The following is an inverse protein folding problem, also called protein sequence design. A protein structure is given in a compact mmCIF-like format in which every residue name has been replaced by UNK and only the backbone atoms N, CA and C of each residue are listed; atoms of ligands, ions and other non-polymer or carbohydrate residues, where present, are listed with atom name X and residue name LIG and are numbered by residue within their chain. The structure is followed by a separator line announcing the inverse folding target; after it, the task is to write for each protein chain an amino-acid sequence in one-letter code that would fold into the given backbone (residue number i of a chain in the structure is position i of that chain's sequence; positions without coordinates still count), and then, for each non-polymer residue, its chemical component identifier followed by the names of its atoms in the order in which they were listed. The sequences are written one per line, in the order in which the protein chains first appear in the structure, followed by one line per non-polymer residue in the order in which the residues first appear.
data_IF_688025360643
#
_entry.id   IF_688025360643
#
_cell.length_a   1.000
_cell.length_b   1.000
_cell.length_c   1.000
_cell.angle_alpha   90.00
_cell.angle_beta   90.00
_cell.angle_gamma   90.00
#
_symmetry.space_group_name_H-M   'P 1'
#
loop_
_entity.id
_entity.type
_entity.pdbx_description
1 polymer ?
#
# COMPACT_ATOMS: atom_id res chain seq x y z
N UNK A 1 8.98 -7.67 -9.82
CA UNK A 1 7.53 -6.99 -9.04
C UNK A 1 6.45 -8.67 -9.45
N UNK A 2 5.26 -8.37 -8.96
CA UNK A 2 4.03 -9.51 -9.23
C UNK A 2 4.11 -10.81 -10.35
N UNK A 3 4.31 -10.01 -11.42
CA UNK A 3 4.56 -10.47 -13.08
C UNK A 3 5.65 -11.66 -13.07
N UNK A 4 6.70 -11.68 -12.23
CA UNK A 4 7.86 -12.16 -12.71
C UNK A 4 7.41 -13.42 -12.20
N UNK A 5 6.23 -13.30 -11.13
CA UNK A 5 5.75 -15.04 -10.90
C UNK A 5 4.68 -15.86 -12.23
N UNK A 6 4.19 -14.85 -12.74
CA UNK A 6 3.89 -15.41 -13.74
C UNK A 6 4.59 -15.55 -14.96
N UNK A 7 5.74 -14.83 -15.13
CA UNK A 7 6.82 -15.45 -15.78
C UNK A 7 7.44 -16.77 -15.97
N UNK A 8 7.42 -17.28 -14.36
CA UNK A 8 7.47 -18.36 -14.14
C UNK A 8 6.71 -19.80 -13.89
N UNK A 9 5.40 -18.95 -13.50
CA UNK A 9 4.22 -19.94 -13.74
C UNK A 9 3.49 -20.29 -14.92
N UNK A 10 3.91 -19.45 -15.79
CA UNK A 10 2.86 -18.96 -17.10
C UNK A 10 1.44 -18.84 -16.88
N UNK A 11 1.43 -18.51 -15.54
CA UNK A 11 -0.34 -18.59 -15.03
C UNK A 11 -0.34 -17.61 -15.74
N UNK A 12 -2.25 -16.78 -16.13
CA UNK A 12 -2.84 -15.50 -16.39
C UNK A 12 -3.84 -15.07 -15.28
N UNK A 13 -3.67 -15.97 -14.68
CA UNK A 13 -5.02 -15.59 -13.37
C UNK A 13 -5.25 -14.73 -12.35
N UNK A 14 -4.23 -14.62 -12.30
CA UNK A 14 -3.95 -13.42 -11.66
C UNK A 14 -3.19 -11.80 -11.47
N UNK A 15 -3.88 -11.03 -12.43
CA UNK A 15 -3.36 -9.72 -12.49
C UNK A 15 -3.35 -8.80 -11.30
N UNK A 16 -2.54 -8.54 -10.80
CA UNK A 16 -2.28 -7.15 -9.73
C UNK A 16 -2.65 -5.82 -10.18
N UNK A 17 -4.24 -5.87 -9.30
CA UNK A 17 -5.24 -4.70 -9.41
C UNK A 17 -4.17 -3.70 -9.17
N UNK A 18 -3.75 -3.85 -8.38
CA UNK A 18 -2.82 -2.28 -7.78
C UNK A 18 -1.94 -1.81 -8.89
N UNK A 19 -2.07 -0.62 -9.31
CA UNK A 19 -1.24 0.23 -10.46
C UNK A 19 -0.40 0.68 -9.47
N UNK A 20 0.52 0.30 -9.10
CA UNK A 20 2.00 -0.09 -8.64
C UNK A 20 2.81 1.36 -9.15
N UNK A 21 2.77 1.46 -10.64
CA UNK A 21 3.83 1.65 -11.17
C UNK A 21 2.97 3.39 -11.29
N UNK A 22 2.04 3.54 -11.18
CA UNK A 22 1.36 5.01 -10.92
C UNK A 22 2.07 5.61 -9.81
N UNK A 23 1.32 4.58 -8.88
CA UNK A 23 1.45 5.41 -7.40
C UNK A 23 2.54 5.41 -6.74
N UNK A 24 4.12 4.41 -6.84
CA UNK A 24 5.48 4.37 -7.17
C UNK A 24 6.09 5.35 -7.68
N UNK A 25 5.72 5.75 -8.72
CA UNK A 25 6.26 6.88 -9.43
C UNK A 25 5.54 8.02 -8.75
N UNK A 26 4.76 8.48 -8.56
CA UNK A 26 4.04 9.94 -8.08
C UNK A 26 4.94 10.11 -6.49
N UNK A 27 5.39 8.80 -5.70
CA UNK A 27 5.96 9.00 -4.70
C UNK A 27 7.16 9.15 -5.15
N UNK A 28 7.70 8.89 -5.82
CA UNK A 28 9.41 9.00 -6.00
C UNK A 28 9.31 10.60 -6.41
N UNK A 29 8.61 10.79 -7.69
CA UNK A 29 8.37 12.41 -8.11
C UNK A 29 8.43 13.30 -6.97
N UNK A 30 7.78 12.85 -5.70
CA UNK A 30 6.93 13.92 -5.05
C UNK A 30 8.34 13.70 -3.55
N UNK A 31 8.92 12.25 -3.90
CA UNK A 31 10.37 12.33 -2.78
C UNK A 31 11.12 13.31 -3.37
N UNK A 32 11.67 13.02 -4.84
CA UNK A 32 12.58 13.81 -5.92
C UNK A 32 12.50 15.85 -5.95
N UNK A 33 10.90 15.98 -5.86
CA UNK A 33 10.52 17.56 -5.69
C UNK A 33 11.30 18.49 -4.49
N UNK A 34 10.53 17.45 -3.08
CA UNK A 34 11.24 17.85 -1.83
C UNK A 34 12.67 17.74 -1.92
N UNK A 35 13.41 16.72 -2.43
CA UNK A 35 15.16 16.89 -2.26
C UNK A 35 15.06 17.91 -2.57
N UNK A 36 14.80 17.99 -4.13
CA UNK A 36 15.02 19.55 -4.81
C UNK A 36 14.96 20.77 -4.07
N UNK A 37 13.80 21.22 -3.69
CA UNK A 37 13.26 22.16 -2.67
C UNK A 37 14.15 22.36 -1.31
N UNK A 38 14.72 21.76 -0.65
CA UNK A 38 15.93 21.50 0.33
C UNK A 38 16.90 21.88 -0.31
N UNK A 39 17.80 21.11 -1.54
CA UNK A 39 18.75 21.59 -2.26
C UNK A 39 18.50 22.91 -2.34
N UNK A 40 17.93 23.75 -3.23
CA UNK A 40 17.32 25.00 -3.57
C UNK A 40 17.51 26.10 -2.01
N UNK A 41 17.24 25.62 -0.77
CA UNK A 41 17.88 26.91 0.14
C UNK A 41 18.94 27.19 0.34
N UNK A 42 19.79 25.96 -0.54
CA UNK A 42 21.25 26.44 -0.54
C UNK A 42 22.17 26.54 -1.26
N UNK A 43 21.80 26.08 -2.68
CA UNK A 43 22.27 26.68 -3.85
C UNK A 43 21.30 28.23 -4.52
N UNK A 44 20.11 28.30 -4.13
CA UNK A 44 19.01 29.16 -4.57
C UNK A 44 18.89 29.16 -6.42
N UNK A 45 19.10 27.54 -6.85
CA UNK A 45 18.83 26.88 -8.32
C UNK A 45 18.06 26.20 -7.81
N UNK A 46 17.31 26.44 -8.98
CA UNK A 46 16.30 24.89 -9.59
C UNK A 46 16.81 23.92 -10.14
N UNK A 47 16.12 22.34 -9.97
CA UNK A 47 17.08 21.36 -11.09
C UNK A 47 15.64 20.59 -11.75
N UNK A 48 15.95 19.91 -12.76
CA UNK A 48 15.10 18.85 -13.37
C UNK A 48 14.93 17.66 -12.63
N UNK A 49 14.18 17.13 -12.89
CA UNK A 49 13.88 15.69 -12.13
C UNK A 49 13.17 14.48 -12.97
N UNK A 50 13.74 13.60 -13.52
CA UNK A 50 13.35 12.58 -14.21
C UNK A 50 12.92 11.50 -13.88
N UNK A 51 12.06 10.92 -13.91
CA UNK A 51 11.34 9.89 -13.09
C UNK A 51 10.58 9.25 -13.88
N UNK A 52 11.22 7.35 -13.85
CA UNK A 52 10.59 6.37 -15.14
C UNK A 52 9.78 5.72 -14.09
N UNK A 53 8.55 5.11 -14.59
CA UNK A 53 7.72 4.29 -13.73
C UNK A 53 8.34 2.86 -13.64
N UNK A 54 9.12 2.43 -14.93
CA UNK A 54 9.58 0.89 -14.78
C UNK A 54 11.27 1.00 -13.88
N UNK A 55 12.02 2.20 -13.93
CA UNK A 55 12.79 2.37 -12.60
C UNK A 55 12.56 1.94 -11.78
N UNK A 56 11.16 2.80 -11.11
CA UNK A 56 10.29 2.60 -9.83
C UNK A 56 10.18 1.39 -9.60
N UNK A 57 9.88 0.60 -10.50
CA UNK A 57 8.75 -0.60 -10.27
C UNK A 57 10.62 -1.56 -9.66
N UNK A 58 11.32 -1.62 -10.85
CA UNK A 58 12.63 -2.40 -10.74
C UNK A 58 12.94 -1.62 -9.06
N UNK A 59 13.20 -0.41 -8.84
CA UNK A 59 14.02 -0.31 -7.38
C UNK A 59 13.17 -0.90 -6.47
N UNK A 60 11.83 -0.85 -6.27
CA UNK A 60 10.77 -1.93 -5.52
C UNK A 60 11.12 -2.92 -5.24
N UNK A 61 11.60 -3.94 -6.32
CA UNK A 61 12.02 -4.98 -6.20
C UNK A 61 13.46 -5.46 -5.58
N UNK A 62 14.18 -4.64 -5.28
CA UNK A 62 15.37 -4.25 -4.67
C UNK A 62 16.19 -6.08 -3.90
N UNK A 63 14.96 -5.93 -3.03
CA UNK A 63 14.91 -7.38 -2.10
C UNK A 63 14.99 -8.67 -3.15
N UNK A 64 14.41 -8.60 -4.18
CA UNK A 64 14.44 -9.83 -4.96
C UNK A 64 16.00 -9.50 -6.16
N UNK A 65 15.95 -8.60 -6.89
CA UNK A 65 17.20 -8.16 -7.59
C UNK A 65 18.35 -8.41 -7.30
N UNK A 66 18.57 -8.17 -5.60
CA UNK A 66 19.94 -7.91 -5.70
C UNK A 66 20.91 -8.89 -5.06
N UNK A 67 20.03 -9.79 -4.88
CA UNK A 67 20.62 -11.47 -4.66
C UNK A 67 20.80 -11.94 -6.05
N UNK A 68 20.22 -11.56 -6.70
CA UNK A 68 20.49 -12.43 -8.63
C UNK A 68 21.76 -11.38 -9.26
N UNK A 69 21.55 -10.09 -9.15
CA UNK A 69 22.74 -9.34 -9.50
C UNK A 69 23.59 -9.72 -9.22
N UNK A 70 24.11 -10.18 -8.28
CA UNK A 70 25.41 -10.51 -7.57
C UNK A 70 25.36 -12.57 -7.63
N UNK A 71 24.35 -13.13 -8.05
CA UNK A 71 24.86 -14.42 -8.44
C UNK A 71 24.22 -15.25 -7.61
N UNK A 72 23.69 -14.63 -6.75
CA UNK A 72 22.72 -15.58 -5.90
C UNK A 72 21.28 -16.09 -6.72
N UNK A 73 21.12 -16.82 -6.22
CA UNK A 73 19.34 -17.40 -6.41
C UNK A 73 18.63 -16.33 -5.40
N UNK A 74 17.22 -15.87 -6.65
CA UNK A 74 16.31 -14.84 -5.86
C UNK A 74 15.98 -15.87 -4.38
N UNK A 75 15.84 -15.12 -3.36
CA UNK A 75 15.35 -15.22 -2.19
C UNK A 75 13.74 -15.84 -2.01
N UNK A 76 13.66 -16.78 -1.76
CA UNK A 76 12.07 -17.51 -1.30
C UNK A 76 11.90 -16.76 0.10
N UNK A 77 11.17 -15.70 -0.04
CA UNK A 77 10.43 -15.28 1.21
C UNK A 77 9.49 -15.64 1.98
N UNK A 78 8.72 -17.18 1.10
CA UNK A 78 7.80 -17.46 1.23
C UNK A 78 8.38 -18.86 2.30
N UNK A 79 9.38 -19.00 2.61
CA UNK A 79 10.10 -20.25 2.97
C UNK A 79 9.44 -20.62 4.75
N UNK A 80 8.80 -19.66 4.98
CA UNK A 80 8.60 -19.95 6.61
C UNK A 80 7.02 -20.60 6.66
N UNK A 81 6.83 -21.92 7.86
CA UNK A 81 5.09 -22.30 7.91
C UNK A 81 4.74 -21.62 8.48
N UNK A 82 4.84 -20.42 8.82
CA UNK A 82 3.61 -18.98 8.87
C UNK A 82 3.70 -17.92 7.88
N UNK A 83 4.46 -18.03 6.92
CA UNK A 83 3.98 -17.32 5.84
C UNK A 83 2.94 -17.42 5.14
N UNK A 84 1.96 -16.42 4.97
CA UNK A 84 0.96 -16.67 3.59
C UNK A 84 -0.20 -17.03 4.10
N UNK A 85 -1.39 -16.96 3.35
CA UNK A 85 -3.10 -17.55 3.92
C UNK A 85 -3.65 -18.51 4.04
N UNK A 86 -4.75 -18.17 4.98
CA UNK A 86 -4.56 -19.62 5.82
C UNK A 86 -6.28 -19.22 6.10
N UNK A 87 -6.69 -20.54 5.21
CA UNK A 87 -8.38 -20.49 6.06
C UNK A 87 -9.04 -20.82 6.68
N UNK A 88 -9.85 -20.33 7.70
CA UNK A 88 -10.59 -20.69 8.88
C UNK A 88 -11.70 -21.35 8.83
N UNK A 89 -12.58 -21.85 9.90
CA UNK A 89 -13.51 -22.53 9.93
C UNK A 89 -14.62 -21.75 9.07
N UNK A 90 -15.11 -20.62 8.99
CA UNK A 90 -15.85 -20.01 8.29
C UNK A 90 -15.40 -19.58 7.06
N UNK A 91 -14.64 -20.35 6.31
CA UNK A 91 -13.86 -20.04 4.91
C UNK A 91 -13.37 -18.44 4.83
N UNK A 92 -13.16 -17.71 6.07
CA UNK A 92 -12.78 -16.65 5.64
C UNK A 92 -10.93 -16.95 6.03
N UNK A 93 -10.10 -15.88 5.73
CA UNK A 93 -9.05 -16.22 5.26
C UNK A 93 -8.07 -15.47 6.23
N UNK A 94 -6.98 -15.95 7.47
CA UNK A 94 -5.95 -15.10 7.70
C UNK A 94 -4.80 -14.47 6.86
N UNK A 95 -3.88 -14.04 7.26
CA UNK A 95 -2.52 -13.66 6.65
C UNK A 95 -1.37 -13.81 7.86
N UNK A 96 -0.53 -14.39 7.82
CA UNK A 96 0.34 -14.50 8.63
C UNK A 96 1.76 -14.46 7.55
N UNK A 97 2.50 -13.22 8.04
CA UNK A 97 3.77 -12.64 7.19
C UNK A 97 4.92 -12.58 8.06
N UNK A 98 5.32 -12.36 9.31
CA UNK A 98 6.64 -12.79 9.65
C UNK A 98 6.55 -13.33 10.87
N UNK A 99 7.15 -14.67 11.38
CA UNK A 99 7.72 -15.46 12.67
C UNK A 99 8.87 -15.94 12.33
N UNK A 100 9.79 -14.62 11.68
CA UNK A 100 11.31 -14.99 11.72
C UNK A 100 11.70 -14.96 12.96
N UNK A 101 11.43 -13.98 14.08
CA UNK A 101 12.13 -14.10 15.07
C UNK A 101 11.33 -15.38 16.16
N UNK A 102 11.96 -16.12 16.45
CA UNK A 102 11.68 -17.32 17.40
C UNK A 102 10.50 -16.61 18.59
N UNK A 103 10.67 -15.46 19.03
CA UNK A 103 9.49 -15.26 20.09
C UNK A 103 7.90 -15.11 19.61
N UNK A 104 8.00 -14.66 18.24
CA UNK A 104 6.71 -14.37 17.21
C UNK A 104 6.25 -15.88 17.06
N UNK A 105 7.29 -17.03 16.55
CA UNK A 105 7.01 -18.37 16.77
C UNK A 105 6.53 -18.87 17.77
N UNK A 106 6.67 -18.71 18.73
CA UNK A 106 6.66 -19.32 20.16
C UNK A 106 4.60 -18.80 20.45
N UNK A 107 5.07 -16.94 20.59
CA UNK A 107 3.65 -16.70 20.46
C UNK A 107 2.28 -17.10 19.84
N UNK A 108 2.51 -17.45 18.61
CA UNK A 108 1.72 -17.99 17.62
C UNK A 108 1.58 -19.29 17.89
N UNK A 109 2.22 -20.08 18.00
CA UNK A 109 2.27 -21.32 18.95
C UNK A 109 1.20 -21.82 20.07
N UNK A 110 1.32 -20.84 21.12
CA UNK A 110 0.86 -20.95 21.91
C UNK A 110 -0.69 -20.53 21.92
N UNK A 111 -1.01 -19.36 20.37
CA UNK A 111 -2.65 -19.46 20.34
C UNK A 111 -3.52 -20.19 19.43
N UNK A 112 -2.30 -21.32 19.14
CA UNK A 112 -2.69 -22.34 18.07
C UNK A 112 -2.56 -23.74 18.91
N UNK A 113 -2.13 -23.86 20.01
CA UNK A 113 -2.12 -24.97 20.86
C UNK A 113 -0.55 -25.90 20.27
N UNK A 114 0.00 -25.52 19.84
CA UNK A 114 1.33 -25.87 19.37
C UNK A 114 2.90 -25.79 20.08
N UNK A 115 2.15 -26.05 21.17
CA UNK A 115 3.29 -25.99 22.31
C UNK A 115 4.90 -26.89 22.41
N UNK A 116 4.27 -28.30 21.41
CA UNK A 116 5.46 -29.28 21.51
C UNK A 116 6.63 -28.93 20.62
N UNK A 117 6.26 -27.63 19.38
CA UNK A 117 7.09 -26.94 18.64
C UNK A 117 7.16 -25.85 18.73
N UNK A 118 7.04 -24.96 19.48
CA UNK A 118 7.26 -23.58 20.24
C UNK A 118 8.57 -23.67 20.59
N UNK A 119 9.33 -24.30 20.53
CA UNK A 119 11.13 -23.93 21.49
C UNK A 119 11.51 -24.66 19.80
N UNK A 120 10.87 -24.12 18.82
CA UNK A 120 11.89 -24.31 17.43
C UNK A 120 12.49 -23.76 17.34
N UNK A 121 13.85 -23.55 16.77
CA UNK A 121 14.19 -22.29 16.04
C UNK A 121 14.21 -22.34 15.06
N UNK A 122 14.29 -21.21 14.02
CA UNK A 122 14.02 -20.59 12.67
C UNK A 122 14.18 -21.38 11.06
N UNK A 123 15.63 -22.50 11.28
CA UNK A 123 16.32 -23.02 10.60
C UNK A 123 15.42 -24.65 10.72
N UNK A 124 15.43 -25.09 12.23
CA UNK A 124 14.83 -26.18 12.23
C UNK A 124 12.68 -26.29 11.60
N UNK A 125 12.33 -25.08 11.63
CA UNK A 125 10.85 -24.13 11.44
C UNK A 125 10.86 -24.34 9.82
N UNK A 126 12.30 -23.74 9.11
CA UNK A 126 11.95 -23.84 7.71
C UNK A 126 12.32 -25.24 7.26
N UNK A 127 13.24 -26.02 7.70
CA UNK A 127 13.20 -28.06 7.53
C UNK A 127 12.04 -28.57 7.50
N UNK A 128 11.00 -28.07 8.40
CA UNK A 128 9.50 -28.70 8.38
C UNK A 128 8.31 -27.94 8.06
N UNK A 129 8.45 -26.80 6.87
CA UNK A 129 8.16 -25.78 6.64
C UNK A 129 6.41 -26.53 6.54
N UNK A 130 6.24 -27.32 5.27
CA UNK A 130 5.07 -27.99 4.88
C UNK A 130 4.07 -28.86 5.72
N UNK A 131 5.48 -29.58 6.74
CA UNK A 131 4.38 -29.89 8.16
C UNK A 131 3.66 -29.36 9.20
N UNK A 132 4.60 -28.17 9.13
CA UNK A 132 3.99 -27.19 10.26
C UNK A 132 2.98 -26.40 9.76
N UNK A 133 2.63 -26.08 8.36
CA UNK A 133 2.10 -25.34 7.44
C UNK A 133 0.83 -25.75 7.43
N UNK A 134 0.90 -27.29 6.96
CA UNK A 134 -0.36 -28.41 6.79
C UNK A 134 -1.23 -28.69 8.34
N UNK A 135 -0.33 -28.62 9.45
CA UNK A 135 -0.77 -28.48 11.15
C UNK A 135 -1.54 -27.38 10.87
N UNK A 136 -0.81 -25.97 10.75
CA UNK A 136 -1.55 -24.62 11.15
C UNK A 136 -2.78 -24.42 10.26
N UNK A 137 -2.85 -24.75 9.55
CA UNK A 137 -4.57 -24.76 8.47
C UNK A 137 -5.42 -25.75 8.73
N UNK A 138 -4.78 -26.94 9.27
CA UNK A 138 -6.11 -27.87 9.87
C UNK A 138 -6.35 -27.54 11.69
N UNK A 139 -5.73 -26.58 12.33
CA UNK A 139 -6.09 -26.23 13.23
C UNK A 139 -6.62 -25.18 13.06
N UNK A 140 -6.15 -24.23 12.29
CA UNK A 140 -7.11 -22.74 11.68
C UNK A 140 -8.83 -22.79 11.23
N UNK A 141 -8.93 -24.31 10.57
CA UNK A 141 -10.25 -24.89 10.27
C UNK A 141 -11.16 -25.17 11.34
N UNK A 142 -10.88 -25.22 12.93
CA UNK A 142 -11.41 -25.58 13.84
C UNK A 142 -12.67 -24.58 14.36
N UNK A 143 -12.18 -23.45 14.21
CA UNK A 143 -12.93 -22.31 14.58
C UNK A 143 -13.04 -20.92 13.63
N UNK A 144 -14.11 -20.22 13.68
CA UNK A 144 -14.29 -18.90 12.65
C UNK A 144 -13.08 -18.21 12.81
N UNK A 145 -12.80 -17.13 11.66
CA UNK A 145 -11.78 -16.03 11.52
C UNK A 145 -11.78 -15.19 13.44
N UNK A 146 -13.24 -14.62 13.44
CA UNK A 146 -13.11 -14.20 14.61
C UNK A 146 -12.72 -14.46 15.72
N UNK A 147 -12.96 -15.68 15.74
CA UNK A 147 -12.18 -16.25 17.15
C UNK A 147 -10.78 -16.28 17.59
N UNK A 148 -9.94 -16.47 16.69
CA UNK A 148 -8.86 -17.23 15.95
C UNK A 148 -8.37 -15.57 16.11
N UNK A 149 -8.43 -14.37 15.70
CA UNK A 149 -8.28 -12.75 15.67
C UNK A 149 -8.55 -12.59 17.69
N UNK A 150 -9.37 -13.31 18.28
CA UNK A 150 -9.32 -13.07 19.33
C UNK A 150 -8.14 -13.56 20.09
N UNK A 151 -7.86 -14.69 19.62
CA UNK A 151 -6.72 -15.73 20.48
C UNK A 151 -5.33 -15.06 20.29
N UNK A 152 -5.25 -14.80 18.87
CA UNK A 152 -4.08 -14.41 18.43
C UNK A 152 -3.77 -12.82 19.09
N UNK A 153 -4.49 -12.14 18.82
CA UNK A 153 -4.18 -10.78 19.69
C UNK A 153 -4.39 -10.76 21.14
N UNK A 154 -4.80 -11.34 21.48
CA UNK A 154 -4.35 -11.98 23.07
C UNK A 154 -3.27 -12.76 23.39
N UNK A 155 -2.32 -13.59 22.73
CA UNK A 155 -1.21 -13.88 22.87
C UNK A 155 0.02 -13.09 22.19
N UNK A 156 -0.61 -12.21 21.66
CA UNK A 156 0.59 -11.05 20.81
C UNK A 156 1.26 -11.26 19.55
N UNK A 157 0.15 -12.30 18.96
CA UNK A 157 0.50 -12.78 18.32
C UNK A 157 0.68 -11.91 16.84
N UNK A 158 1.57 -11.70 15.90
CA UNK A 158 1.79 -11.27 14.70
C UNK A 158 0.81 -11.97 13.54
N UNK A 159 -0.99 -11.37 13.20
CA UNK A 159 -1.31 -11.58 12.11
C UNK A 159 -2.50 -10.56 11.53
N UNK A 160 -3.08 -10.74 10.49
CA UNK A 160 -3.83 -9.72 9.72
C UNK A 160 -5.10 -10.15 9.39
N UNK A 161 -6.38 -9.80 9.20
CA UNK A 161 -7.30 -10.44 8.82
C UNK A 161 -7.24 -9.99 7.19
N UNK A 162 -7.87 -11.25 6.52
CA UNK A 162 -7.81 -10.70 4.97
C UNK A 162 -8.95 -9.83 4.53
N UNK A 163 -9.32 -8.97 4.57
CA UNK A 163 -10.52 -8.30 4.12
C UNK A 163 -11.12 -8.27 2.98
N UNK A 164 -11.93 -8.51 2.67
CA UNK A 164 -12.96 -7.66 1.63
C UNK A 164 -13.04 -6.43 1.40
N UNK A 165 -13.05 -5.56 0.31
CA UNK A 165 -13.10 -4.11 0.48
C UNK A 165 -14.63 -3.52 1.16
N UNK A 166 -15.58 -4.03 1.43
CA UNK A 166 -17.24 -3.31 2.04
C UNK A 166 -16.04 -3.86 3.20
N UNK A 167 -15.91 -4.86 4.09
CA UNK A 167 -15.12 -4.50 5.11
C UNK A 167 -14.01 -3.92 5.66
N UNK A 168 -13.08 -3.34 4.94
CA UNK A 168 -11.99 -2.27 4.62
C UNK A 168 -12.59 -1.01 5.42
N UNK A 169 -13.47 -0.38 4.78
CA UNK A 169 -13.82 0.75 4.44
C UNK A 169 -14.79 0.90 6.66
N UNK A 170 -15.07 -0.48 7.01
CA UNK A 170 -15.64 -0.19 8.01
C UNK A 170 -14.49 -1.00 9.16
N UNK A 171 -13.14 -0.83 9.04
CA UNK A 171 -11.74 -1.76 9.48
C UNK A 171 -11.71 -0.53 10.77
N UNK A 172 -11.93 -0.80 12.18
CA UNK A 172 -12.01 0.31 13.09
C UNK A 172 -10.78 0.94 13.35
N UNK A 173 -9.34 0.33 13.13
CA UNK A 173 -8.37 0.87 12.64
C UNK A 173 -7.92 1.28 11.61
N UNK A 174 -8.79 1.14 10.12
CA UNK A 174 -8.47 2.32 9.55
C UNK A 174 -9.46 3.69 9.85
N UNK A 175 -10.70 3.19 10.10
CA UNK A 175 -11.55 4.39 10.92
C UNK A 175 -10.81 5.41 11.98
N UNK A 176 -10.70 4.86 13.04
CA UNK A 176 -9.69 5.28 13.98
C UNK A 176 -8.67 6.48 13.25
N UNK A 177 -7.93 6.14 12.15
CA UNK A 177 -7.29 6.57 11.44
C UNK A 177 -7.60 7.31 10.67
N UNK A 178 -8.95 7.57 10.29
CA UNK A 178 -9.89 8.80 9.44
C UNK A 178 -9.07 8.79 8.47
N UNK A 179 -8.72 7.51 7.79
CA UNK A 179 -8.29 7.45 6.30
C UNK A 179 -9.33 7.52 5.24
N UNK A 180 -10.74 7.67 5.55
CA UNK A 180 -12.05 7.68 4.92
C UNK A 180 -11.98 8.99 5.11
N UNK A 181 -12.45 9.94 4.20
CA UNK A 181 -13.09 11.34 4.74
C UNK A 181 -14.05 11.90 3.97
N UNK A 182 -14.24 13.03 4.26
CA UNK A 182 -15.28 14.15 3.11
C UNK A 182 -14.82 14.95 3.65
N UNK A 183 -15.33 15.91 2.49
CA UNK A 183 -14.82 17.36 2.82
C UNK A 183 -15.81 18.41 3.53
N UNK A 184 -15.86 19.02 4.38
CA UNK A 184 -16.48 19.72 4.82
C UNK A 184 -17.32 20.74 3.82
N UNK A 185 -18.61 20.48 3.93
CA UNK A 185 -19.23 21.52 2.77
C UNK A 185 -19.66 21.31 1.45
N UNK A 186 -18.85 20.03 1.06
CA UNK A 186 -19.37 19.99 -0.19
C UNK A 186 -20.72 19.32 -0.23
N UNK A 187 -21.15 19.81 -1.75
CA UNK A 187 -22.71 19.22 -1.72
C UNK A 187 -22.43 17.99 -2.83
N UNK A 188 -21.57 17.72 -3.15
CA UNK A 188 -21.70 16.18 -3.40
C UNK A 188 -21.32 15.00 -2.48
N UNK A 189 -21.30 15.32 -1.30
CA UNK A 189 -21.22 14.66 0.11
C UNK A 189 -20.61 13.07 -0.59
N UNK A 190 -19.26 13.33 -1.64
CA UNK A 190 -18.60 12.39 -1.88
C UNK A 190 -17.63 11.81 -0.49
N UNK A 191 -16.81 10.34 -0.50
CA UNK A 191 -15.74 10.31 -0.16
C UNK A 191 -14.58 10.05 -0.52
N UNK A 192 -13.31 10.63 -0.05
CA UNK A 192 -12.11 10.35 -0.37
C UNK A 192 -11.47 9.47 0.13
N UNK A 193 -10.25 8.84 -0.17
CA UNK A 193 -9.08 8.18 0.84
C UNK A 193 -8.21 9.20 1.29
N UNK A 194 -7.85 9.33 2.08
CA UNK A 194 -6.89 10.16 2.21
C UNK A 194 -5.18 9.54 2.18
N UNK A 195 -4.02 10.24 2.46
CA UNK A 195 -2.75 9.79 2.11
C UNK A 195 -2.40 9.30 3.25
N UNK A 196 -1.38 8.28 4.09
CA UNK A 196 -1.67 8.20 5.33
C UNK A 196 -0.47 8.75 5.99
N UNK A 197 0.44 9.44 5.93
CA UNK A 197 0.98 10.43 6.90
C UNK A 197 0.20 10.90 7.25
N UNK A 198 0.25 11.43 8.95
CA UNK A 198 -0.16 12.15 9.76
C UNK A 198 1.05 12.83 10.25
N UNK A 199 0.65 14.80 10.55
CA UNK A 199 1.56 15.45 11.00
C UNK A 199 1.42 15.46 12.29
N UNK A 200 1.99 15.94 13.43
CA UNK A 200 1.67 17.03 14.61
C UNK A 200 1.35 18.10 14.19
N UNK A 201 -0.26 18.26 14.43
CA UNK A 201 -1.15 19.33 14.13
C UNK A 201 -2.73 18.81 13.11
N UNK A 202 -2.03 17.74 12.46
CA UNK A 202 -3.36 16.35 11.56
C UNK A 202 -2.97 15.88 10.82
N UNK A 203 -4.00 15.57 9.82
CA UNK A 203 -3.84 14.72 8.45
C UNK A 203 -4.20 15.46 7.68
N UNK A 204 -3.23 15.44 6.35
CA UNK A 204 -3.53 16.21 5.56
C UNK A 204 -4.36 15.61 4.54
N UNK A 205 -5.15 16.19 4.19
CA UNK A 205 -6.32 15.21 3.02
C UNK A 205 -7.06 16.26 2.24
N UNK A 206 -8.12 15.86 1.47
CA UNK A 206 -8.77 16.94 0.38
C UNK A 206 -9.20 17.82 1.21
N UNK A 207 -8.94 18.78 0.90
CA UNK A 207 -9.60 20.01 1.26
C UNK A 207 -10.61 21.30 0.73
N UNK A 208 -10.96 21.08 -0.78
CA UNK A 208 -11.55 21.41 -1.69
C UNK A 208 -12.55 20.21 -2.54
N UNK A 209 -13.21 20.89 -3.08
CA UNK A 209 -13.93 19.92 -3.84
C UNK A 209 -13.04 19.68 -5.23
N UNK A 210 -13.36 18.44 -6.07
CA UNK A 210 -12.73 18.63 -7.53
C UNK A 210 -13.20 19.74 -8.22
N UNK A 211 -12.16 20.26 -8.96
CA UNK A 211 -12.76 21.56 -9.84
C UNK A 211 -13.13 20.81 -10.83
N UNK A 212 -14.30 21.30 -11.74
CA UNK A 212 -14.30 21.25 -12.95
C UNK A 212 -13.46 21.67 -13.77
N UNK A 213 -13.75 20.95 -15.25
CA UNK A 213 -12.84 21.54 -16.69
C UNK A 213 -12.94 22.83 -16.70
N UNK A 214 -12.07 23.97 -16.84
CA UNK A 214 -11.65 25.39 -17.18
C UNK A 214 -11.76 26.17 -15.99
N UNK A 215 -12.70 25.55 -14.40
CA UNK A 215 -13.07 26.22 -13.55
C UNK A 215 -12.24 27.69 -12.71
N UNK A 216 -10.86 27.12 -12.61
CA UNK A 216 -9.66 27.87 -12.40
C UNK A 216 -8.69 28.59 -13.98
N UNK A 217 -9.51 28.78 -15.13
CA UNK A 217 -8.65 29.16 -16.22
C UNK A 217 -8.38 30.61 -16.05
N UNK A 218 -9.55 31.40 -16.01
CA UNK A 218 -9.59 32.87 -16.07
C UNK A 218 -8.84 33.43 -14.72
N UNK A 219 -8.98 33.37 -13.22
CA UNK A 219 -7.88 33.40 -12.17
C UNK A 219 -6.82 33.14 -12.86
N UNK A 220 -6.09 31.88 -12.92
CA UNK A 220 -4.84 31.65 -13.30
C UNK A 220 -4.31 32.43 -14.20
N UNK A 221 -5.22 33.32 -15.67
CA UNK A 221 -4.27 33.55 -16.49
C UNK A 221 -4.42 34.90 -16.10
N UNK A 222 -5.21 35.62 -15.51
CA UNK A 222 -5.28 37.08 -14.53
C UNK A 222 -3.85 37.26 -13.44
N UNK A 223 -3.49 35.65 -12.65
CA UNK A 223 -2.82 36.35 -11.84
C UNK A 223 -1.15 36.23 -12.29
N UNK A 224 -0.98 34.93 -13.81
CA UNK A 224 -0.17 35.47 -14.63
C UNK A 224 0.01 36.75 -15.42
N UNK A 225 -0.60 37.52 -15.08
CA UNK A 225 -0.81 39.00 -15.92
C UNK A 225 -1.22 39.46 -17.15
N UNK A 226 -1.98 38.70 -17.68
CA UNK A 226 -2.66 38.79 -18.73
C UNK A 226 -3.41 39.42 -18.50
N UNK A 227 -3.69 40.49 -19.78
CA UNK A 227 -5.08 41.62 -19.86
C UNK A 227 -6.45 40.91 -20.75
N UNK A 228 -7.61 41.11 -20.09
CA UNK A 228 -8.97 41.04 -20.65
C UNK A 228 -9.01 40.64 -21.89
N UNK A 229 -8.51 41.08 -22.50
CA UNK A 229 -8.32 41.18 -24.23
C UNK A 229 -7.72 40.13 -24.67
N UNK A 230 -6.66 39.73 -24.01
CA UNK A 230 -5.76 38.78 -24.23
C UNK A 230 -6.01 37.18 -23.96
N UNK A 231 -7.17 37.43 -22.67
CA UNK A 231 -7.65 36.17 -22.26
C UNK A 231 -9.32 36.33 -22.98
N UNK A 232 -9.29 37.33 -23.24
CA UNK A 232 -10.68 36.92 -24.39
C UNK A 232 -10.31 36.41 -25.95
N UNK A 233 -8.63 36.78 -26.19
CA UNK A 233 -8.71 36.30 -27.42
C UNK A 233 -7.93 34.79 -27.43
N UNK A 234 -7.89 34.11 -26.49
CA UNK A 234 -7.47 33.03 -25.99
C UNK A 234 -8.76 31.67 -25.70
N UNK A 235 -9.94 32.68 -25.26
CA UNK A 235 -11.08 32.00 -25.48
C UNK A 235 -12.04 31.85 -26.74
N UNK A 236 -11.92 32.84 -27.35
CA UNK A 236 -11.80 32.89 -29.06
C UNK A 236 -11.24 31.94 -30.11
N UNK A 237 -10.07 31.70 -29.54
CA UNK A 237 -9.18 30.48 -29.87
C UNK A 237 -9.51 29.50 -29.89
N UNK A 238 -10.18 29.11 -28.79
CA UNK A 238 -10.07 27.92 -28.54
C UNK A 238 -9.32 27.01 -27.59
N UNK A 239 -8.17 27.94 -27.17
CA UNK A 239 -6.94 27.55 -26.48
C UNK A 239 -7.53 27.49 -25.16
N UNK A 240 -7.83 28.11 -24.32
CA UNK A 240 -8.53 28.02 -23.05
C UNK A 240 -9.75 28.10 -22.61
N UNK A 241 -10.32 27.12 -21.77
CA UNK A 241 -11.75 27.11 -21.74
C UNK A 241 -12.33 27.48 -20.80
N UNK A 242 -13.26 28.16 -20.19
CA UNK A 242 -14.28 28.69 -19.11
C UNK A 242 -15.12 28.02 -18.59
N UNK A 243 -14.29 27.20 -17.19
CA UNK A 243 -15.82 26.82 -16.48
C UNK A 243 -16.79 26.97 -16.18
N UNK A 244 -17.01 28.11 -16.67
CA UNK A 244 -19.08 28.73 -16.64
C UNK A 244 -19.63 28.41 -17.70
N UNK A 245 -19.09 27.44 -18.62
CA UNK A 245 -20.31 26.62 -20.00
C UNK A 245 -20.03 24.85 -20.33
#
# INVERSE_FOLDING_TARGET
GNLFRHARSGSTDIYPEVAAADLLSGVFAAIGVLSALWARQRTGQGTTIDVSMSDCLVAANAILLAPTLNGAPPPDIMTEPAYGLFTCGDGKLLSFSIAYEDWFWEALCGALEMDDVAALQRPQRIARADELRARMARILLRHPRAEWERRLAAADAMFAPVLELADVVRDPHLLARGLFTRIAGDPSGQWHVRQPLVFAGGAPGPMRPVPRLGQHSLPVLREAGLDEARIGALLAAGVVLDGAG
#
